data_IF_214984123408
#
_entry.id   IF_214984123408
#
_cell.length_a   1.000
_cell.length_b   1.000
_cell.length_c   1.000
_cell.angle_alpha   90.00
_cell.angle_beta   90.00
_cell.angle_gamma   90.00
#
_symmetry.space_group_name_H-M   'P 1'
#
loop_
_entity.id
_entity.type
_entity.pdbx_description
1 polymer ?
#
# COMPACT_ATOMS: atom_id res chain seq x y z
N UNK A 1 1.92 10.25 0.25
CA UNK A 1 1.10 9.62 -0.23
C UNK A 1 2.07 9.07 -1.31
N UNK A 2 1.81 7.74 -2.03
CA UNK A 2 2.35 7.42 -3.21
C UNK A 2 2.41 8.09 -4.33
N UNK A 3 3.37 7.64 -5.04
CA UNK A 3 3.22 8.88 -6.33
C UNK A 3 3.76 8.13 -8.04
N UNK A 4 3.32 6.49 -7.27
CA UNK A 4 3.39 5.50 -8.49
C UNK A 4 2.15 4.84 -8.71
N UNK A 5 1.74 4.34 -9.96
CA UNK A 5 0.10 3.61 -10.45
C UNK A 5 0.84 2.41 -9.82
N UNK A 6 -0.20 1.70 -8.99
CA UNK A 6 0.13 0.22 -8.86
C UNK A 6 -0.37 -0.95 -10.16
N UNK A 7 0.25 -1.92 -10.10
CA UNK A 7 -0.31 -2.71 -11.24
C UNK A 7 -1.85 -3.39 -11.20
N UNK A 8 -2.47 -3.11 -10.09
CA UNK A 8 -3.97 -3.64 -9.87
C UNK A 8 -5.24 -2.20 -10.07
N UNK A 9 -4.01 -0.86 -10.25
CA UNK A 9 -5.29 0.76 -10.76
C UNK A 9 -6.12 0.28 -11.64
N UNK A 10 -5.72 -0.17 -12.52
CA UNK A 10 -6.67 -0.44 -13.60
C UNK A 10 -7.90 -1.36 -12.90
N UNK A 11 -7.36 -2.48 -12.67
CA UNK A 11 -8.47 -3.54 -12.03
C UNK A 11 -9.53 -2.73 -11.32
N UNK A 12 -8.81 -1.73 -10.17
CA UNK A 12 -9.70 -1.20 -8.99
C UNK A 12 -10.54 -0.21 -9.69
N UNK A 13 -9.99 0.55 -10.86
CA UNK A 13 -10.97 1.47 -11.71
C UNK A 13 -12.36 0.68 -12.20
N UNK A 14 -11.86 -0.43 -13.01
CA UNK A 14 -12.73 -1.43 -13.46
C UNK A 14 -14.05 -2.10 -12.85
N UNK A 15 -13.77 -2.38 -11.69
CA UNK A 15 -14.56 -2.86 -10.73
C UNK A 15 -15.14 -1.75 -9.96
N UNK A 16 -14.85 -0.26 -9.93
CA UNK A 16 -15.68 0.81 -9.44
C UNK A 16 -16.78 0.85 -10.55
N UNK A 17 -16.89 0.82 -11.78
CA UNK A 17 -17.52 1.05 -12.96
C UNK A 17 -18.47 -0.46 -13.51
N UNK A 18 -18.40 -1.59 -12.83
CA UNK A 18 -18.74 -2.72 -12.88
C UNK A 18 -20.54 -2.91 -12.43
N UNK A 19 -20.84 -3.58 -13.33
CA UNK A 19 -22.77 -3.42 -12.77
C UNK A 19 -22.71 -4.18 -11.80
N UNK A 20 -23.57 -3.36 -10.57
CA UNK A 20 -23.87 -4.56 -9.40
C UNK A 20 -22.91 -4.16 -8.25
N UNK A 21 -21.87 -3.53 -9.05
CA UNK A 21 -21.30 -3.09 -7.44
C UNK A 21 -21.70 -2.45 -6.49
N UNK A 22 -21.85 -2.90 -5.36
CA UNK A 22 -21.89 -3.14 -3.74
C UNK A 22 -21.49 -1.24 -3.79
N UNK A 23 -22.55 -0.76 -2.49
CA UNK A 23 -22.11 0.48 -2.33
C UNK A 23 -20.48 0.54 -1.16
N UNK A 24 -20.57 -0.54 -0.54
CA UNK A 24 -19.35 -0.99 0.61
C UNK A 24 -17.76 -0.94 -0.49
N UNK A 25 -18.27 -1.83 -1.86
CA UNK A 25 -17.18 -2.25 -2.76
C UNK A 25 -16.63 -1.09 -3.08
N UNK A 26 -17.64 0.28 -3.88
CA UNK A 26 -17.04 1.32 -3.93
C UNK A 26 -16.46 2.48 -3.13
N UNK A 27 -16.93 2.43 -2.04
CA UNK A 27 -16.07 3.12 -1.21
C UNK A 27 -14.86 2.46 -0.56
N UNK A 28 -14.41 1.11 -0.55
CA UNK A 28 -13.22 0.70 -0.25
C UNK A 28 -12.42 0.85 -1.73
N UNK A 29 -12.84 0.97 -2.57
CA UNK A 29 -12.04 0.98 -3.94
C UNK A 29 -11.57 2.95 -3.83
N UNK A 30 -12.06 3.48 -3.56
CA UNK A 30 -12.38 5.11 -3.37
C UNK A 30 -10.86 5.03 -1.76
N UNK A 31 -11.40 4.53 -1.09
CA UNK A 31 -10.07 4.75 0.30
C UNK A 31 -9.16 3.80 -0.35
N UNK A 32 -9.35 2.85 -1.34
CA UNK A 32 -7.38 2.54 -1.74
C UNK A 32 -7.39 3.45 -2.59
N UNK A 33 -7.95 4.23 -3.34
CA UNK A 33 -7.40 4.62 -4.42
C UNK A 33 -7.00 6.20 -3.64
N UNK A 34 -7.31 6.90 -2.80
CA UNK A 34 -6.89 7.89 -2.47
C UNK A 34 -5.27 8.17 -1.61
N UNK A 35 -5.01 6.53 -1.60
CA UNK A 35 -3.94 6.68 -1.60
C UNK A 35 -2.16 7.15 -2.42
N UNK A 36 -2.98 7.29 -3.55
CA UNK A 36 -2.04 7.37 -4.58
C UNK A 36 -2.54 8.67 -5.04
N UNK A 37 -1.59 9.62 -5.81
CA UNK A 37 -1.33 10.72 -5.83
C UNK A 37 -0.80 10.97 -7.28
N UNK A 38 -1.35 10.41 -8.30
CA UNK A 38 -0.21 9.81 -10.15
C UNK A 38 -2.24 10.80 -10.83
N UNK A 39 -1.75 11.20 -12.24
CA UNK A 39 -2.70 12.01 -13.06
C UNK A 39 -3.99 10.91 -13.42
N UNK A 40 -3.35 9.66 -13.40
CA UNK A 40 -5.17 8.49 -13.26
C UNK A 40 -6.19 8.73 -12.26
N UNK A 41 -5.39 8.62 -11.41
CA UNK A 41 -5.98 8.84 -10.00
C UNK A 41 -6.97 10.12 -9.79
N UNK A 42 -6.09 11.34 -9.88
CA UNK A 42 -6.55 12.86 -10.23
C UNK A 42 -7.51 12.42 -11.17
N UNK A 43 -7.52 12.09 -12.08
CA UNK A 43 -8.34 12.25 -13.52
C UNK A 43 -9.50 11.23 -13.34
N UNK A 44 -9.66 10.12 -12.33
CA UNK A 44 -10.69 9.41 -11.93
C UNK A 44 -11.47 10.18 -10.58
N UNK A 45 -10.67 10.52 -9.34
CA UNK A 45 -11.63 11.65 -8.87
C UNK A 45 -11.94 12.55 -9.08
N UNK A 46 -11.86 13.79 -10.58
CA UNK A 46 -12.29 14.44 -11.38
C UNK A 46 -13.79 13.79 -11.85
N UNK A 47 -13.65 12.96 -12.46
CA UNK A 47 -15.01 12.08 -13.09
C UNK A 47 -15.42 11.93 -11.96
N UNK A 48 -15.58 11.56 -10.76
CA UNK A 48 -16.35 10.70 -10.07
C UNK A 48 -16.52 12.76 -9.25
N UNK A 49 -16.30 13.78 -9.25
CA UNK A 49 -16.42 14.74 -8.49
C UNK A 49 -17.86 15.58 -9.61
N UNK A 50 -17.83 14.98 -10.79
CA UNK A 50 -18.40 15.34 -12.13
C UNK A 50 -19.88 14.86 -12.26
N UNK A 51 -19.67 13.63 -11.96
CA UNK A 51 -20.48 12.41 -12.71
C UNK A 51 -21.18 11.71 -11.55
N UNK A 52 -20.60 11.69 -10.51
CA UNK A 52 -21.35 10.39 -9.39
C UNK A 52 -22.22 11.40 -9.26
N UNK A 53 -23.73 10.00 -8.99
CA UNK A 53 -24.77 10.51 -8.44
C UNK A 53 -24.90 10.46 -6.85
N UNK A 54 -24.13 9.70 -6.31
CA UNK A 54 -24.42 9.57 -4.88
C UNK A 54 -23.60 10.87 -4.23
N UNK A 55 -24.11 11.36 -3.05
CA UNK A 55 -23.85 12.53 -2.82
C UNK A 55 -22.59 12.53 -1.77
N UNK A 56 -22.44 11.44 -1.17
CA UNK A 56 -21.35 11.12 -0.18
C UNK A 56 -20.12 10.68 -0.98
N UNK A 57 -20.13 9.74 -1.89
CA UNK A 57 -19.31 9.63 -2.96
C UNK A 57 -18.64 11.04 -3.53
N UNK A 58 -19.44 11.56 -4.22
CA UNK A 58 -19.05 12.79 -4.84
C UNK A 58 -18.45 13.70 -3.70
N UNK A 59 -18.64 13.83 -2.53
CA UNK A 59 -18.47 14.62 -1.34
C UNK A 59 -16.78 14.11 -1.09
N UNK A 60 -16.42 13.05 -0.52
CA UNK A 60 -15.23 12.40 -0.48
C UNK A 60 -14.55 12.78 -2.00
N UNK A 61 -14.36 12.69 -2.98
CA UNK A 61 -13.67 12.70 -3.93
C UNK A 61 -13.42 13.92 -4.19
N UNK A 62 -14.33 15.57 -3.74
CA UNK A 62 -14.43 16.99 -3.73
C UNK A 62 -13.38 17.27 -2.80
N UNK A 63 -13.89 16.46 -1.66
CA UNK A 63 -12.68 17.13 -0.64
C UNK A 63 -10.75 16.18 -0.09
N UNK A 64 -10.80 14.97 -1.64
CA UNK A 64 -9.47 14.73 -1.64
C UNK A 64 -9.00 15.48 -2.40
N UNK A 65 -9.25 15.81 -3.79
CA UNK A 65 -9.00 16.78 -4.41
C UNK A 65 -8.51 18.19 -4.09
N UNK A 66 -9.13 18.70 -3.02
CA UNK A 66 -8.98 19.50 -2.43
C UNK A 66 -7.57 19.66 -1.74
N UNK A 67 -7.64 18.44 -0.84
CA UNK A 67 -6.28 18.42 0.02
C UNK A 67 -5.03 18.10 -0.79
N UNK A 68 -5.46 17.65 -2.24
CA UNK A 68 -4.30 18.02 -3.12
C UNK A 68 -4.04 19.32 -3.89
N UNK A 69 -4.59 20.07 -3.29
CA UNK A 69 -4.51 21.24 -3.96
C UNK A 69 -5.10 21.61 -5.81
N UNK A 70 -5.84 21.01 -6.14
CA UNK A 70 -6.48 20.73 -7.37
C UNK A 70 -7.58 21.84 -6.94
N UNK A 71 -7.87 22.67 -8.24
CA UNK A 71 -8.86 23.58 -8.36
C UNK A 71 -9.98 22.66 -8.97
N UNK A 72 -10.97 22.61 -7.90
CA UNK A 72 -12.17 21.99 -7.85
C UNK A 72 -13.21 22.88 -7.54
N UNK A 73 -14.60 22.36 -8.47
CA UNK A 73 -16.09 23.30 -8.16
C UNK A 73 -16.85 22.13 -7.93
N UNK A 74 -17.04 22.02 -6.48
CA UNK A 74 -18.62 21.45 -6.49
C UNK A 74 -19.76 21.57 -7.55
N UNK A 75 -20.27 20.82 -8.33
CA UNK A 75 -21.15 20.49 -9.15
C UNK A 75 -22.58 21.20 -8.08
N UNK A 76 -23.65 21.96 -8.59
CA UNK A 76 -25.30 21.67 -8.12
C UNK A 76 -25.53 20.20 -7.88
N UNK A 77 -26.52 20.51 -6.75
CA UNK A 77 -26.95 19.05 -6.31
C UNK A 77 -28.20 18.57 -7.70
N UNK A 78 -28.09 17.29 -7.82
CA UNK A 78 -28.75 16.80 -8.48
C UNK A 78 -30.60 17.13 -8.46
N UNK A 79 -31.06 17.60 -9.14
CA UNK A 79 -32.51 18.41 -8.97
C UNK A 79 -34.20 17.62 -9.41
N UNK A 80 -33.63 16.41 -9.36
CA UNK A 80 -34.87 15.41 -9.85
C UNK A 80 -35.25 14.09 -8.99
N UNK A 81 -35.89 13.15 -9.13
CA UNK A 81 -36.30 12.22 -8.42
C UNK A 81 -35.12 11.66 -7.80
N UNK A 82 -34.95 11.72 -6.23
CA UNK A 82 -33.68 11.06 -5.84
C UNK A 82 -33.91 9.67 -5.62
N UNK A 83 -33.01 8.63 -6.21
CA UNK A 83 -33.08 7.24 -5.16
C UNK A 83 -32.59 6.99 -4.50
N UNK A 84 -32.70 6.00 -3.57
CA UNK A 84 -31.99 5.48 -2.15
C UNK A 84 -30.65 6.08 -2.24
N UNK A 85 -29.66 5.20 -3.71
CA UNK A 85 -28.44 5.44 -3.57
C UNK A 85 -28.06 6.89 -3.58
N UNK A 86 -28.49 7.28 -4.44
CA UNK A 86 -28.36 9.29 -4.45
C UNK A 86 -28.04 9.41 -2.60
N UNK A 87 -28.44 8.98 -1.84
CA UNK A 87 -28.46 9.89 -0.28
C UNK A 87 -27.85 8.63 0.50
N UNK A 88 -27.56 7.52 0.12
CA UNK A 88 -26.81 6.44 1.15
C UNK A 88 -25.54 6.66 1.44
N UNK A 89 -25.24 6.97 2.74
CA UNK A 89 -23.87 7.15 2.98
C UNK A 89 -23.84 5.29 4.21
N UNK A 90 -22.15 4.95 3.83
CA UNK A 90 -22.13 3.99 4.32
C UNK A 90 -20.58 4.52 5.13
N UNK A 91 -20.48 3.73 6.18
CA UNK A 91 -19.64 4.13 6.71
C UNK A 91 -18.54 2.97 6.85
N UNK A 92 -17.51 2.98 6.16
CA UNK A 92 -16.12 1.62 5.97
C UNK A 92 -15.25 1.74 7.09
N UNK A 93 -16.33 0.84 7.74
CA UNK A 93 -15.54 0.42 8.65
C UNK A 93 -14.99 -1.06 8.70
N UNK A 94 -13.56 -1.10 8.78
CA UNK A 94 -12.71 -2.63 8.72
C UNK A 94 -12.25 -3.34 8.89
N UNK A 95 -12.02 -4.60 10.01
CA UNK A 95 -11.57 -4.98 10.99
C UNK A 95 -10.15 -6.31 10.26
N UNK A 96 -8.96 -6.13 10.99
CA UNK A 96 -8.10 -7.20 10.50
C UNK A 96 -8.63 -8.59 10.11
N UNK A 97 -9.80 -8.75 10.75
CA UNK A 97 -10.18 -9.98 10.31
C UNK A 97 -11.18 -10.15 9.34
N UNK A 98 -11.84 -9.04 8.98
CA UNK A 98 -12.43 -8.92 7.59
C UNK A 98 -11.44 -8.49 6.26
N UNK A 99 -10.32 -8.24 6.27
CA UNK A 99 -9.40 -7.92 5.41
C UNK A 99 -8.69 -9.47 5.25
N UNK A 100 -8.36 -10.45 6.50
CA UNK A 100 -7.69 -11.71 5.88
C UNK A 100 -9.04 -12.63 5.46
N UNK A 101 -10.35 -12.50 5.89
CA UNK A 101 -11.40 -13.20 5.02
C UNK A 101 -11.71 -12.61 3.04
N UNK A 102 -11.36 -11.18 2.90
CA UNK A 102 -10.76 -10.79 1.79
C UNK A 102 -10.00 -11.32 0.80
N UNK A 103 -8.55 -11.23 1.97
CA UNK A 103 -7.37 -11.65 1.31
C UNK A 103 -7.43 -13.29 0.94
N UNK A 104 -8.30 -14.50 1.83
CA UNK A 104 -8.43 -15.29 1.01
C UNK A 104 -9.63 -15.88 0.11
N UNK A 105 -10.25 -14.79 -0.14
CA UNK A 105 -11.59 -14.86 -1.19
C UNK A 105 -11.14 -14.12 -2.41
N UNK A 106 -11.38 -14.29 -4.01
CA UNK A 106 -11.00 -13.36 -4.56
C UNK A 106 -11.30 -12.57 -5.09
N UNK A 107 -11.46 -11.50 -3.88
CA UNK A 107 -11.66 -10.25 -3.33
C UNK A 107 -11.02 -9.23 -4.65
N UNK A 108 -11.19 -7.90 -4.39
CA UNK A 108 -10.08 -7.22 -4.88
C UNK A 108 -8.96 -6.66 -3.85
N UNK A 109 -8.93 -7.14 -2.88
CA UNK A 109 -7.83 -6.92 -1.83
C UNK A 109 -6.72 -8.70 -1.98
N UNK A 110 -7.61 -9.28 -2.75
CA UNK A 110 -6.25 -10.85 -2.89
C UNK A 110 -5.30 -10.36 -4.48
N UNK A 111 -6.42 -9.66 -5.07
CA UNK A 111 -5.55 -8.95 -6.82
C UNK A 111 -4.48 -7.87 -6.38
N UNK A 112 -3.89 -7.21 -5.31
CA UNK A 112 -3.15 -6.23 -4.88
C UNK A 112 -1.79 -6.89 -5.34
N UNK A 113 -0.99 -6.65 -5.58
CA UNK A 113 0.36 -6.49 -6.25
C UNK A 113 1.42 -5.59 -5.91
N UNK A 114 2.31 -5.92 -4.99
CA UNK A 114 3.29 -5.05 -5.19
C UNK A 114 5.26 -4.99 -5.48
N UNK A 115 5.40 -4.41 -5.95
CA UNK A 115 7.48 -4.73 -6.26
C UNK A 115 7.87 -4.75 -5.14
N UNK A 116 7.98 -4.90 -4.03
CA UNK A 116 8.72 -4.94 -2.90
C UNK A 116 7.79 -4.88 -1.38
N UNK A 117 8.17 -6.45 -0.89
CA UNK A 117 7.92 -5.72 0.78
C UNK A 117 8.54 -5.64 1.33
N UNK A 118 8.45 -4.42 2.36
CA UNK A 118 9.72 -3.99 3.30
C UNK A 118 9.32 -4.11 4.23
N UNK A 119 10.46 -5.29 5.55
CA UNK A 119 10.70 -5.15 6.28
C UNK A 119 11.79 -4.51 6.79
N UNK A 120 10.78 -3.68 8.58
CA UNK A 120 11.80 -2.91 8.89
C UNK A 120 11.71 -2.61 10.48
N UNK A 121 12.52 -2.05 11.43
CA UNK A 121 12.25 -1.79 12.86
C UNK A 121 10.79 -0.72 13.15
N UNK A 122 10.39 -0.81 13.74
CA UNK A 122 9.20 0.21 13.86
C UNK A 122 9.59 1.48 14.16
N UNK A 123 10.94 1.81 14.81
CA UNK A 123 11.63 3.20 15.57
C UNK A 123 12.15 3.78 14.16
N UNK A 124 12.31 2.34 12.68
CA UNK A 124 13.14 3.46 11.62
C UNK A 124 12.16 3.98 10.35
N UNK A 125 11.06 4.50 11.11
CA UNK A 125 9.82 5.28 10.60
C UNK A 125 9.96 6.19 9.14
N UNK A 126 10.66 6.97 9.55
CA UNK A 126 11.47 8.25 9.58
C UNK A 126 11.91 7.60 7.70
N UNK A 127 13.05 7.02 8.17
CA UNK A 127 13.94 6.58 7.54
C UNK A 127 13.25 5.74 6.02
N UNK A 128 12.14 4.73 6.56
CA UNK A 128 11.02 4.32 5.53
C UNK A 128 10.24 5.12 4.53
N UNK A 129 9.83 6.39 5.32
CA UNK A 129 9.47 7.24 4.46
C UNK A 129 10.35 7.96 3.29
N UNK A 130 11.58 7.96 3.81
CA UNK A 130 12.40 8.58 2.35
C UNK A 130 12.87 7.63 2.05
N UNK A 131 12.78 6.49 2.54
CA UNK A 131 13.56 5.31 1.60
C UNK A 131 12.36 5.26 0.32
N UNK A 132 10.61 5.37 1.17
CA UNK A 132 9.51 5.04 0.04
C UNK A 132 9.72 6.49 -1.09
N UNK A 133 10.29 7.12 -0.74
CA UNK A 133 9.82 8.53 -1.74
C UNK A 133 11.04 8.29 -2.86
N UNK A 134 12.01 8.09 -2.30
CA UNK A 134 13.10 7.40 -3.69
C UNK A 134 12.74 6.00 -4.49
N UNK A 135 12.24 5.29 -4.08
CA UNK A 135 11.27 3.82 -4.85
C UNK A 135 10.40 4.41 -5.60
N UNK A 136 9.27 5.45 -5.33
CA UNK A 136 8.29 5.71 -5.94
C UNK A 136 9.03 6.63 -7.08
N UNK A 137 10.68 7.89 -7.14
CA UNK A 137 10.72 8.45 -8.38
C UNK A 137 11.32 7.55 -8.99
N UNK A 138 11.51 6.07 -8.39
CA UNK A 138 11.71 4.86 -9.51
C UNK A 138 10.41 3.83 -10.48
N UNK A 139 9.12 4.59 -9.91
CA UNK A 139 8.47 3.79 -10.28
C UNK A 139 8.02 2.26 -9.57
N UNK A 140 8.82 2.33 -8.00
CA UNK A 140 8.70 1.01 -7.45
C UNK A 140 7.90 0.81 -6.46
N UNK A 141 6.45 -0.04 -6.72
CA UNK A 141 5.80 -0.09 -5.27
C UNK A 141 5.71 -0.74 -4.50
N UNK A 142 5.87 0.04 -3.03
CA UNK A 142 5.94 -0.78 -1.76
C UNK A 142 5.18 -1.20 -0.91
N UNK A 143 5.11 -2.17 -0.45
CA UNK A 143 4.31 -2.62 0.93
C UNK A 143 5.36 -2.44 2.25
N UNK A 144 4.56 -1.16 3.59
CA UNK A 144 5.40 -1.41 4.43
C UNK A 144 4.35 -1.58 5.46
N UNK A 145 4.25 -2.17 6.39
CA UNK A 145 2.76 -1.76 7.45
C UNK A 145 2.24 -1.21 8.28
N UNK A 146 3.18 0.25 8.24
CA UNK A 146 2.78 1.53 9.15
C UNK A 146 1.97 2.46 7.86
N UNK A 147 1.95 1.95 6.71
CA UNK A 147 1.29 2.98 5.75
C UNK A 147 0.21 2.44 4.77
N UNK A 148 0.30 1.12 3.94
CA UNK A 148 -0.37 0.22 3.37
C UNK A 148 -2.24 -0.17 3.66
N UNK A 149 -1.99 -0.73 4.97
CA UNK A 149 -3.11 -1.25 5.63
C UNK A 149 -3.64 -0.30 7.19
N UNK A 150 -3.37 0.91 7.74
CA UNK A 150 -3.31 1.58 8.56
C UNK A 150 -5.09 1.33 8.61
N UNK A 151 -5.92 1.80 7.33
CA UNK A 151 -7.57 1.64 7.87
C UNK A 151 -8.15 -0.06 8.55
N UNK A 152 -7.08 -0.86 8.11
CA UNK A 152 -7.07 -2.25 8.94
C UNK A 152 -6.38 -2.55 10.05
N UNK A 153 -5.41 -2.18 9.89
CA UNK A 153 -4.16 -2.27 11.62
C UNK A 153 -4.40 -1.57 12.79
N UNK A 154 -5.26 -1.33 13.54
CA UNK A 154 -5.45 -0.57 14.70
C UNK A 154 -4.37 -1.19 15.51
N UNK A 155 -3.37 -0.34 15.80
CA UNK A 155 -2.56 -0.99 16.79
C UNK A 155 -2.58 -1.60 18.47
N UNK A 156 -3.97 -1.66 18.71
CA UNK A 156 -5.18 -2.03 19.71
C UNK A 156 -5.26 -3.52 19.85
N UNK A 157 -4.94 -3.92 18.21
CA UNK A 157 -6.20 -5.31 17.72
C UNK A 157 -4.67 -5.84 17.12
N UNK A 158 -3.23 -6.37 17.70
CA UNK A 158 -2.48 -6.94 17.34
C UNK A 158 -2.62 -8.64 17.45
N UNK A 159 -3.52 -9.33 16.73
CA UNK A 159 -3.90 -10.71 16.82
C UNK A 159 -3.29 -11.61 15.75
N UNK A 160 -3.96 -12.43 16.09
CA UNK A 160 -3.63 -14.00 14.48
C UNK A 160 -3.70 -13.43 13.41
N UNK A 161 -4.98 -12.68 12.88
CA UNK A 161 -5.49 -11.73 11.76
C UNK A 161 -4.19 -11.06 11.42
N UNK A 162 -3.64 -10.61 12.15
CA UNK A 162 -2.39 -9.65 11.29
C UNK A 162 -1.09 -10.31 10.92
N UNK A 163 -0.81 -11.44 11.48
CA UNK A 163 0.27 -12.48 11.01
C UNK A 163 -0.21 -12.81 9.85
N UNK A 164 -1.58 -13.14 9.57
CA UNK A 164 -2.30 -14.13 8.36
C UNK A 164 -2.53 -12.69 7.22
N UNK A 165 -2.89 -11.24 7.51
CA UNK A 165 -2.46 -10.19 6.56
C UNK A 165 -0.97 -10.11 6.18
N UNK A 166 0.23 -9.78 6.74
CA UNK A 166 1.28 -9.63 6.63
C UNK A 166 1.71 -10.73 6.38
N UNK A 167 1.90 -12.30 6.06
CA UNK A 167 2.43 -13.52 5.23
C UNK A 167 1.41 -13.33 3.80
N UNK A 168 0.20 -13.05 3.83
CA UNK A 168 -0.36 -12.77 2.33
C UNK A 168 -0.14 -11.66 1.36
N UNK A 169 0.50 -10.90 2.30
CA UNK A 169 1.10 -9.13 1.53
C UNK A 169 2.86 -9.42 1.55
N UNK A 170 3.20 -10.55 2.04
CA UNK A 170 4.44 -11.21 1.46
C UNK A 170 4.39 -11.91 0.15
N UNK A 171 3.39 -12.90 0.22
CA UNK A 171 2.76 -13.36 -0.84
C UNK A 171 3.02 -12.62 -2.35
N UNK A 172 1.87 -11.76 -1.74
CA UNK A 172 1.34 -10.24 -2.99
C UNK A 172 2.71 -9.46 -3.13
N UNK A 173 3.43 -9.51 -2.41
CA UNK A 173 4.79 -8.66 -2.77
C UNK A 173 5.95 -9.75 -4.26
N UNK A 174 6.33 -8.96 -4.68
CA UNK A 174 7.06 -9.39 -5.74
C UNK A 174 8.65 -9.85 -5.25
N UNK A 175 9.37 -8.89 -4.46
CA UNK A 175 10.35 -9.34 -3.68
C UNK A 175 10.21 -9.32 -2.08
N UNK A 176 11.17 -9.11 -1.59
CA UNK A 176 11.24 -8.91 0.07
C UNK A 176 12.42 -8.01 0.10
N UNK A 177 12.37 -7.03 0.77
CA UNK A 177 13.55 -6.07 1.06
C UNK A 177 13.51 -6.28 2.79
N UNK A 178 14.19 -6.31 3.25
CA UNK A 178 14.67 -6.23 4.82
C UNK A 178 15.88 -4.89 4.96
N UNK A 179 15.32 -4.43 6.20
CA UNK A 179 16.13 -3.08 6.36
C UNK A 179 17.08 -2.88 7.41
N UNK A 180 18.47 -3.73 7.56
CA UNK A 180 19.27 -3.63 8.04
C UNK A 180 19.76 -2.19 9.21
N UNK A 181 19.22 -2.00 10.13
CA UNK A 181 19.73 -0.85 11.31
C UNK A 181 20.13 -1.27 12.28
N UNK A 182 20.56 -0.65 13.09
CA UNK A 182 20.87 -1.01 14.62
C UNK A 182 19.54 -1.34 15.50
N UNK A 183 18.53 -0.52 15.10
CA UNK A 183 17.15 -0.75 15.64
C UNK A 183 16.60 -2.43 14.96
N UNK A 184 16.59 -2.90 13.61
CA UNK A 184 16.43 -4.36 13.44
C UNK A 184 17.23 -5.37 13.78
N UNK A 185 18.43 -5.23 13.85
CA UNK A 185 19.45 -5.88 14.21
C UNK A 185 20.33 -5.79 15.28
N UNK A 186 20.88 -6.43 15.90
CA UNK A 186 21.62 -6.69 17.27
C UNK A 186 23.36 -7.09 16.77
N UNK A 187 24.13 -6.66 17.62
CA UNK A 187 25.76 -6.47 17.10
C UNK A 187 25.85 -8.54 16.68
N UNK A 188 25.65 -8.79 17.19
CA UNK A 188 25.55 -10.51 17.03
C UNK A 188 24.69 -11.25 16.09
N UNK A 189 24.41 -10.25 15.05
CA UNK A 189 23.35 -10.75 13.87
C UNK A 189 21.75 -11.28 14.18
N UNK A 190 21.43 -11.15 16.05
CA UNK A 190 20.25 -11.53 16.22
C UNK A 190 19.34 -9.91 15.75
N UNK A 191 17.45 -10.96 15.04
CA UNK A 191 16.80 -9.85 14.60
C UNK A 191 15.95 -9.22 15.98
N UNK A 192 15.89 -8.30 16.49
CA UNK A 192 15.42 -7.82 17.43
C UNK A 192 13.65 -7.98 17.58
N UNK A 193 12.97 -7.73 16.88
CA UNK A 193 11.47 -8.12 16.62
C UNK A 193 10.69 -8.96 16.01
N UNK A 194 9.94 -9.87 17.27
CA UNK A 194 8.90 -10.55 16.70
C UNK A 194 8.76 -10.43 15.34
N UNK A 195 8.14 -9.63 15.01
CA UNK A 195 7.35 -9.07 13.46
C UNK A 195 8.14 -9.50 12.28
N UNK A 196 9.71 -9.03 12.78
CA UNK A 196 10.53 -8.79 12.05
C UNK A 196 11.39 -9.94 11.43
N UNK A 197 11.29 -10.67 12.37
CA UNK A 197 11.81 -12.34 12.58
C UNK A 197 10.58 -13.07 11.49
N UNK A 198 9.05 -13.04 12.73
CA UNK A 198 8.35 -13.63 11.96
C UNK A 198 7.96 -13.35 9.97
N UNK A 199 8.18 -12.26 9.83
CA UNK A 199 8.23 -11.93 8.54
C UNK A 199 9.59 -12.59 7.47
N UNK A 200 10.62 -12.17 8.06
CA UNK A 200 11.59 -12.94 7.47
C UNK A 200 11.81 -14.44 7.32
N UNK A 201 11.31 -15.11 8.84
CA UNK A 201 11.01 -16.67 8.67
C UNK A 201 9.87 -16.87 7.67
N UNK A 202 8.73 -16.16 7.20
CA UNK A 202 7.76 -16.32 6.29
C UNK A 202 8.62 -16.02 5.47
N UNK A 203 9.39 -15.35 4.74
CA UNK A 203 9.94 -15.09 3.75
C UNK A 203 10.70 -16.28 3.06
N UNK A 204 11.10 -16.69 4.18
CA UNK A 204 12.86 -17.74 3.83
C UNK A 204 11.30 -19.47 3.85
N UNK A 205 10.80 -19.82 4.28
CA UNK A 205 9.85 -20.70 3.90
C UNK A 205 8.85 -20.67 2.72
N UNK A 206 9.06 -19.62 2.45
CA UNK A 206 7.83 -19.73 0.71
C UNK A 206 8.92 -19.70 -0.34
N UNK A 207 10.72 -19.56 0.01
CA UNK A 207 11.41 -19.12 -0.83
C UNK A 207 11.62 -18.04 -1.52
N UNK A 208 11.19 -16.69 -0.74
CA UNK A 208 11.05 -15.89 -1.08
C UNK A 208 12.53 -15.11 -1.86
N UNK A 209 12.81 -14.12 -2.59
CA UNK A 209 14.13 -14.10 -2.68
C UNK A 209 14.21 -12.57 -1.56
N UNK A 210 14.96 -12.22 -0.98
CA UNK A 210 15.19 -11.47 0.09
C UNK A 210 16.81 -10.93 0.09
N UNK A 211 16.70 -9.43 -0.35
CA UNK A 211 18.06 -8.79 -0.33
C UNK A 211 17.39 -7.86 1.04
N UNK A 212 19.02 -7.26 1.42
CA UNK A 212 18.90 -6.54 2.62
C UNK A 212 19.61 -5.32 2.20
N UNK A 213 18.72 -3.96 2.98
CA UNK A 213 19.37 -2.86 2.72
C UNK A 213 20.02 -2.62 3.98
N UNK A 214 21.49 -3.11 3.73
CA UNK A 214 22.33 -2.89 4.88
C UNK A 214 23.06 -1.26 5.29
N UNK A 215 22.82 -0.57 6.28
CA UNK A 215 22.95 0.47 7.25
C UNK A 215 23.76 0.31 8.78
N UNK A 216 24.25 -0.82 8.61
CA UNK A 216 24.65 -0.77 9.59
C UNK A 216 26.38 -1.41 9.89
N UNK A 217 27.57 -1.03 10.40
CA UNK A 217 28.45 -1.43 10.28
C UNK A 217 28.67 -3.11 10.26
N UNK A 218 27.99 -3.60 10.58
CA UNK A 218 28.28 -5.26 10.24
C UNK A 218 27.79 -5.66 9.27
N UNK A 219 27.97 -7.23 8.47
CA UNK A 219 27.58 -7.92 7.88
C UNK A 219 26.60 -8.17 7.62
N UNK A 220 25.99 -7.58 6.32
CA UNK A 220 24.25 -8.00 5.86
C UNK A 220 24.00 -9.68 6.44
N UNK A 221 22.98 -9.46 7.08
CA UNK A 221 22.18 -10.61 7.03
C UNK A 221 21.98 -11.40 5.72
N UNK A 222 21.37 -11.22 4.49
CA UNK A 222 21.03 -11.38 3.40
C UNK A 222 21.72 -10.49 2.61
N UNK A 223 21.39 -11.04 1.10
CA UNK A 223 22.08 -10.19 -0.12
C UNK A 223 21.98 -8.93 -0.33
N UNK A 224 23.41 -8.23 -0.19
CA UNK A 224 23.36 -6.59 0.50
C UNK A 224 22.81 -6.05 -1.12
N UNK A 225 21.74 -4.78 -1.15
CA UNK A 225 21.77 -4.11 -2.18
C UNK A 225 22.69 -2.79 -2.08
N UNK A 226 23.29 -2.37 -3.04
CA UNK A 226 24.41 -1.63 -3.16
C UNK A 226 23.39 0.25 -2.86
N UNK A 227 24.02 0.60 -2.26
CA UNK A 227 24.01 2.38 -2.57
C UNK A 227 24.97 3.01 -2.91
N UNK A 228 24.93 3.85 -3.26
CA UNK A 228 24.94 5.11 -4.13
C UNK A 228 25.48 6.35 -2.49
N UNK A 229 26.49 7.00 -2.56
CA UNK A 229 26.44 8.31 -1.93
C UNK A 229 26.00 8.15 -0.29
N UNK A 230 26.99 8.06 0.97
CA UNK A 230 26.79 8.63 2.37
C UNK A 230 25.74 7.60 2.82
N UNK A 231 25.61 6.13 2.37
CA UNK A 231 24.07 5.14 2.65
C UNK A 231 23.06 5.98 2.24
N UNK A 232 23.05 7.20 1.42
CA UNK A 232 21.58 7.54 1.48
C UNK A 232 20.41 7.16 0.07
N UNK A 233 21.09 6.42 -1.01
CA UNK A 233 20.60 6.51 -2.65
C UNK A 233 20.77 5.08 -2.55
N UNK A 234 19.99 4.28 -3.52
CA UNK A 234 19.91 3.24 -3.83
C UNK A 234 20.61 3.30 -5.52
N UNK A 235 21.80 2.24 -5.72
CA UNK A 235 21.95 2.36 -7.11
C UNK A 235 21.51 1.95 -7.84
N UNK A 236 21.67 2.83 -9.31
CA UNK A 236 20.74 1.84 -10.07
C UNK A 236 20.77 0.21 -10.72
N UNK A 237 21.77 -0.24 -10.42
CA UNK A 237 21.93 -1.41 -10.13
C UNK A 237 21.09 -1.78 -9.27
N UNK A 238 21.00 -1.26 -8.34
CA UNK A 238 19.84 -2.13 -7.39
C UNK A 238 18.38 -1.93 -7.70
N UNK A 239 18.04 -0.87 -7.92
CA UNK A 239 17.21 0.08 -8.76
C UNK A 239 16.40 -0.67 -9.82
N UNK A 240 17.17 -1.15 -10.77
CA UNK A 240 17.18 -1.85 -11.97
C UNK A 240 16.91 -3.40 -11.75
N UNK A 241 17.74 -4.01 -10.53
CA UNK A 241 17.31 -5.22 -9.85
C UNK A 241 16.42 -5.66 -9.41
N UNK A 242 15.10 -4.38 -8.80
CA UNK A 242 14.16 -4.37 -7.67
C UNK A 242 12.79 -4.04 -8.50
N UNK A 243 13.16 -3.44 -10.42
CA UNK A 243 12.42 -3.60 -11.56
C UNK A 243 12.22 -4.42 -12.12
N UNK A 244 13.51 -5.48 -12.29
CA UNK A 244 13.48 -6.65 -13.13
C UNK A 244 12.26 -7.42 -12.83
N UNK A 245 11.43 -7.51 -13.92
CA UNK A 245 10.80 -8.72 -13.92
C UNK A 245 11.10 -9.91 -14.36
N UNK A 246 11.04 -10.99 -13.39
CA UNK A 246 11.56 -12.37 -14.16
C UNK A 246 10.03 -12.18 -15.21
N UNK A 247 10.50 -12.55 -16.77
CA UNK A 247 9.51 -12.58 -17.45
C UNK A 247 8.50 -13.77 -17.42
#
# INVERSE_FOLDING_TARGET
MQEVDPYYLEVYIAAYHKRGSTHSEKLEIISELRKFNTERTQLFFQKLNSSERNNHIRNIAFKHLQELGAFVRKRKGFKGKKKQYHLEKVNFEVTPQDLAKLLSSNSLQSKKTFDCFVSHSYKDSLLISDLKQQLNKHDIHIYYDWSSDNDFLKRELTSEFTKIVLKERIKQSRRFLFVQTNNSVSERLEVKSLWVQMELDYAVEIGKEIHCLNLTEFPSLFSALELQNDNTELTKSSVSFIKTSIK
#
